data_IF_831493045970
#
_entry.id   IF_831493045970
#
_cell.length_a   1.000
_cell.length_b   1.000
_cell.length_c   1.000
_cell.angle_alpha   90.00
_cell.angle_beta   90.00
_cell.angle_gamma   90.00
#
_symmetry.space_group_name_H-M   'P 1'
#
loop_
_entity.id
_entity.type
_entity.pdbx_description
1 polymer ?
#
# COMPACT_ATOMS: atom_id res chain seq x y z
N UNK A 1 36.57 -0.94 -64.64
CA UNK A 1 35.64 -1.07 -63.48
C UNK A 1 35.16 -0.04 -62.88
N UNK A 2 33.93 0.27 -63.66
CA UNK A 2 32.91 1.26 -63.24
C UNK A 2 32.16 1.20 -61.58
N UNK A 3 32.53 2.17 -61.18
CA UNK A 3 32.20 2.19 -59.79
C UNK A 3 31.02 3.30 -59.57
N UNK A 4 30.00 2.59 -60.13
CA UNK A 4 28.63 3.44 -59.92
C UNK A 4 28.30 3.74 -58.80
N UNK A 5 28.10 5.01 -58.31
CA UNK A 5 27.53 5.24 -56.88
C UNK A 5 25.98 5.10 -57.09
N UNK A 6 25.52 4.58 -56.49
CA UNK A 6 24.06 4.84 -56.52
C UNK A 6 23.62 5.64 -55.85
N UNK A 7 22.96 6.63 -56.42
CA UNK A 7 21.88 7.08 -55.99
C UNK A 7 22.18 8.47 -54.51
N UNK A 8 22.42 9.64 -54.84
CA UNK A 8 22.01 10.34 -53.70
C UNK A 8 20.77 10.27 -53.58
N UNK A 9 20.70 9.82 -51.89
CA UNK A 9 19.83 9.67 -50.90
C UNK A 9 19.34 11.14 -50.49
N UNK A 10 18.34 12.11 -51.52
CA UNK A 10 17.54 13.22 -50.88
C UNK A 10 17.05 13.69 -49.88
N UNK A 11 17.34 14.22 -49.12
CA UNK A 11 16.68 14.51 -47.85
C UNK A 11 15.03 14.40 -47.94
N UNK A 12 14.88 14.94 -48.74
CA UNK A 12 12.94 14.88 -49.28
C UNK A 12 11.97 13.40 -49.18
N UNK A 13 13.22 12.28 -49.82
CA UNK A 13 12.98 11.19 -49.67
C UNK A 13 13.46 10.62 -48.77
N UNK A 14 14.42 10.78 -47.96
CA UNK A 14 14.43 10.19 -46.51
C UNK A 14 13.04 9.85 -45.44
N UNK A 15 12.57 8.93 -45.55
CA UNK A 15 11.55 8.43 -44.60
C UNK A 15 12.51 7.75 -43.37
N UNK A 16 12.02 8.53 -42.34
CA UNK A 16 12.79 8.29 -40.71
C UNK A 16 12.29 6.85 -40.48
N UNK A 17 13.23 6.11 -39.88
CA UNK A 17 12.79 4.83 -39.22
C UNK A 17 11.97 4.91 -38.41
N UNK A 18 10.84 4.30 -37.96
CA UNK A 18 10.20 4.20 -37.06
C UNK A 18 10.91 4.06 -35.59
N UNK A 19 10.63 5.47 -34.46
CA UNK A 19 11.03 5.53 -33.46
C UNK A 19 10.72 3.67 -32.68
N UNK A 20 11.59 3.31 -31.91
CA UNK A 20 11.19 1.95 -31.59
C UNK A 20 10.37 2.19 -30.36
N UNK A 21 8.99 1.83 -30.68
CA UNK A 21 7.96 1.10 -29.35
C UNK A 21 8.61 0.76 -28.69
N UNK A 22 8.65 1.48 -27.06
CA UNK A 22 9.05 0.43 -26.08
C UNK A 22 7.17 -0.16 -25.48
N UNK A 23 7.06 -1.76 -25.48
CA UNK A 23 6.01 -2.08 -25.02
C UNK A 23 6.53 -2.11 -23.45
N UNK A 24 6.04 -1.44 -22.58
CA UNK A 24 5.77 -1.08 -21.21
C UNK A 24 4.89 -1.86 -20.86
N UNK A 25 5.33 -3.32 -20.23
CA UNK A 25 4.22 -3.66 -19.65
C UNK A 25 3.82 -3.35 -18.67
N UNK A 26 2.86 -3.04 -18.55
CA UNK A 26 2.11 -2.02 -17.21
C UNK A 26 2.27 -2.80 -16.07
N UNK A 27 2.68 -2.46 -14.73
CA UNK A 27 3.30 -2.65 -14.01
C UNK A 27 1.43 -2.82 -12.87
N UNK A 28 1.90 -4.07 -12.68
CA UNK A 28 1.01 -4.81 -11.70
C UNK A 28 0.64 -4.26 -10.64
N UNK A 29 -0.32 -3.90 -10.39
CA UNK A 29 -0.31 -3.03 -8.73
C UNK A 29 -1.38 -4.28 -7.96
N UNK A 30 -0.74 -4.23 -6.62
CA UNK A 30 -1.87 -4.80 -5.51
C UNK A 30 -3.27 -4.38 -5.66
N UNK A 31 -4.31 -5.23 -5.08
CA UNK A 31 -5.71 -5.00 -5.41
C UNK A 31 -5.80 -3.94 -4.20
N UNK A 32 -6.94 -2.96 -4.32
CA UNK A 32 -7.40 -2.33 -2.73
C UNK A 32 -7.61 -3.50 -1.74
N UNK A 33 -7.61 -3.10 -0.53
CA UNK A 33 -8.02 -3.77 0.66
C UNK A 33 -9.80 -3.55 1.04
N UNK A 34 -10.06 -4.51 0.91
CA UNK A 34 -11.41 -4.74 0.89
C UNK A 34 -12.06 -3.71 2.49
N UNK A 35 -13.40 -3.26 2.48
CA UNK A 35 -13.74 -2.51 3.17
C UNK A 35 -14.03 -2.89 4.25
N UNK A 36 -13.56 -2.92 5.41
CA UNK A 36 -12.90 -3.39 6.73
C UNK A 36 -12.13 -3.73 6.98
N UNK A 37 -10.93 -3.92 6.03
CA UNK A 37 -9.71 -4.58 5.98
C UNK A 37 -8.39 -3.65 6.18
N UNK A 38 -7.63 -4.03 7.04
CA UNK A 38 -6.79 -3.03 6.60
C UNK A 38 -6.13 -1.61 6.53
N UNK A 39 -5.78 -1.12 5.57
CA UNK A 39 -5.86 0.18 5.50
C UNK A 39 -7.42 0.97 5.07
N UNK A 40 -8.34 0.32 4.69
CA UNK A 40 -9.70 0.17 4.76
C UNK A 40 -10.43 -0.13 5.80
N UNK A 41 -10.08 -0.34 6.79
CA UNK A 41 -10.64 -0.85 8.45
C UNK A 41 -11.49 0.16 8.63
N UNK A 42 -11.65 1.59 8.88
CA UNK A 42 -12.48 2.48 8.99
C UNK A 42 -12.37 3.32 7.96
N UNK A 43 -13.91 4.14 8.19
CA UNK A 43 -14.37 4.76 7.36
C UNK A 43 -14.02 5.94 7.94
N UNK A 44 -13.52 7.45 6.97
CA UNK A 44 -13.21 8.64 7.69
C UNK A 44 -14.42 9.87 6.93
N UNK A 45 -14.79 10.51 7.45
CA UNK A 45 -15.62 11.74 7.15
C UNK A 45 -14.64 13.48 7.00
N UNK A 46 -15.26 14.24 6.72
CA UNK A 46 -14.33 15.13 6.75
C UNK A 46 -15.08 16.47 6.69
N UNK A 47 -15.02 17.61 7.58
CA UNK A 47 -15.81 18.85 7.56
C UNK A 47 -14.35 19.71 7.64
N UNK A 48 -15.04 21.03 7.41
CA UNK A 48 -14.30 22.18 7.37
C UNK A 48 -14.68 22.72 8.79
N UNK A 49 -15.97 22.80 9.35
CA UNK A 49 -16.86 23.09 10.31
C UNK A 49 -17.47 22.01 11.18
N UNK A 50 -17.48 21.72 12.31
CA UNK A 50 -17.98 21.21 12.93
C UNK A 50 -19.98 20.99 12.93
N UNK A 51 -20.58 21.98 12.23
CA UNK A 51 -21.74 22.19 11.98
C UNK A 51 -22.23 22.18 10.48
N UNK A 52 -21.11 21.83 9.82
CA UNK A 52 -21.69 21.84 8.37
C UNK A 52 -21.60 20.47 8.27
N UNK A 53 -21.82 20.18 6.60
CA UNK A 53 -22.29 19.09 6.58
C UNK A 53 -21.14 18.06 6.14
N UNK A 54 -21.27 17.06 6.72
CA UNK A 54 -19.77 15.83 6.37
C UNK A 54 -19.48 14.89 5.28
N UNK A 55 -18.61 15.19 4.86
CA UNK A 55 -18.42 15.17 3.63
C UNK A 55 -17.30 13.08 3.46
N UNK A 56 -17.94 12.25 3.18
CA UNK A 56 -17.38 10.67 3.39
C UNK A 56 -15.89 10.56 2.66
N UNK A 57 -14.78 10.25 2.87
CA UNK A 57 -13.82 9.83 2.04
C UNK A 57 -13.81 8.74 1.32
N UNK A 58 -13.31 9.03 0.20
CA UNK A 58 -13.08 6.82 -0.61
C UNK A 58 -12.27 6.22 0.37
N UNK A 59 -12.47 5.21 -0.35
CA UNK A 59 -11.19 4.12 0.30
C UNK A 59 -9.77 4.26 -0.69
N UNK A 60 -8.97 4.14 0.12
CA UNK A 60 -7.41 4.26 -0.45
C UNK A 60 -7.13 2.95 -1.53
N UNK A 61 -6.30 3.13 -2.23
CA UNK A 61 -5.90 2.22 -2.59
C UNK A 61 -4.11 1.84 -2.65
N UNK A 62 -3.51 0.91 -2.86
CA UNK A 62 -2.30 0.68 -2.37
C UNK A 62 -1.27 2.25 -3.53
N UNK A 63 -1.87 1.91 -4.79
CA UNK A 63 -0.83 3.09 -5.55
C UNK A 63 -1.51 4.65 -5.09
N UNK A 64 -2.16 4.72 -4.30
CA UNK A 64 -2.02 6.30 -3.60
C UNK A 64 -1.59 6.54 -2.14
N UNK A 65 -1.39 5.28 -1.42
CA UNK A 65 -0.07 5.25 -0.71
C UNK A 65 1.15 5.20 -0.80
N UNK A 66 1.68 4.71 -2.29
CA UNK A 66 2.57 4.46 -2.58
C UNK A 66 3.38 5.34 -3.14
N UNK A 67 2.35 6.56 -4.02
CA UNK A 67 3.09 7.67 -4.88
C UNK A 67 2.69 8.96 -3.42
N UNK A 68 1.51 8.75 -2.83
CA UNK A 68 1.92 9.70 -1.61
C UNK A 68 2.84 9.82 -0.73
N UNK A 69 3.93 8.81 -0.68
CA UNK A 69 5.13 8.89 -0.08
C UNK A 69 6.08 9.45 -1.32
N UNK A 70 5.97 9.48 -2.46
CA UNK A 70 7.22 10.13 -2.79
C UNK A 70 6.92 11.60 -2.98
N UNK A 71 5.42 12.42 -2.86
CA UNK A 71 5.34 13.29 -3.18
C UNK A 71 5.36 14.39 -1.38
N UNK A 72 5.51 15.50 -1.62
CA UNK A 72 5.46 16.91 -1.05
C UNK A 72 4.68 17.93 -1.10
N UNK A 73 3.54 17.85 -0.77
CA UNK A 73 2.90 18.92 -1.02
C UNK A 73 1.56 19.73 0.00
N UNK A 74 1.49 20.99 0.17
CA UNK A 74 0.33 21.60 0.59
C UNK A 74 -1.31 21.40 0.21
N UNK A 75 -1.92 21.42 0.99
CA UNK A 75 -3.31 21.24 0.83
C UNK A 75 -4.04 22.49 0.96
N UNK A 76 -5.18 22.24 -0.29
CA UNK A 76 -5.45 23.47 -0.61
C UNK A 76 -6.79 23.89 0.29
N UNK A 77 -7.24 22.97 0.79
CA UNK A 77 -8.60 23.06 1.11
C UNK A 77 -9.70 22.48 0.92
N UNK A 78 -9.91 22.33 -0.50
CA UNK A 78 -10.77 21.89 -1.49
C UNK A 78 -9.94 20.23 -2.14
N UNK A 79 -11.34 19.73 -1.73
CA UNK A 79 -11.45 18.52 -1.73
C UNK A 79 -11.21 17.98 -3.46
N UNK A 80 -11.56 18.53 -4.23
CA UNK A 80 -12.04 18.64 -5.35
C UNK A 80 -10.76 19.46 -6.23
N UNK A 81 -10.11 19.73 -5.37
CA UNK A 81 -8.50 19.87 -6.73
C UNK A 81 -7.87 19.16 -6.67
N UNK A 82 -7.22 19.18 -8.23
CA UNK A 82 -5.83 18.50 -8.33
C UNK A 82 -4.52 18.61 -7.92
N UNK A 83 -4.14 16.86 -7.65
CA UNK A 83 -3.08 16.81 -7.28
C UNK A 83 -1.74 16.64 -8.25
N UNK A 84 -0.98 18.34 -8.20
CA UNK A 84 -0.34 18.31 -9.50
C UNK A 84 1.52 18.10 -8.91
N UNK A 85 1.83 16.60 -9.27
CA UNK A 85 2.51 15.94 -8.54
C UNK A 85 3.67 15.32 -9.34
N UNK A 86 4.63 15.47 -9.44
CA UNK A 86 5.59 14.32 -10.28
C UNK A 86 6.62 13.45 -9.01
N UNK A 87 6.29 11.75 -8.98
CA UNK A 87 5.24 11.24 -9.95
C UNK A 87 3.88 11.76 -9.71
N UNK A 88 2.91 11.53 -10.66
CA UNK A 88 1.95 11.76 -11.05
C UNK A 88 0.83 11.12 -9.99
N UNK A 89 0.07 11.48 -9.12
CA UNK A 89 -0.96 11.16 -7.97
C UNK A 89 -2.22 10.57 -8.51
N UNK A 90 -2.54 9.32 -8.58
CA UNK A 90 -3.96 9.25 -9.15
C UNK A 90 -4.96 10.03 -8.08
N UNK A 91 -5.23 10.52 -8.14
CA UNK A 91 -6.44 11.14 -7.75
C UNK A 91 -6.28 12.59 -7.36
N UNK A 92 -7.37 13.06 -6.60
CA UNK A 92 -7.68 14.84 -6.26
C UNK A 92 -7.24 14.52 -4.97
N UNK A 93 -7.22 15.74 -4.51
CA UNK A 93 -7.06 16.13 -2.83
C UNK A 93 -8.13 15.03 -1.98
N UNK A 94 -8.79 15.23 -2.19
CA UNK A 94 -9.71 14.41 -1.09
C UNK A 94 -9.02 12.68 -1.38
N UNK A 95 -8.48 12.46 -2.08
CA UNK A 95 -7.79 11.03 -2.13
C UNK A 95 -6.54 10.83 -1.56
N UNK A 96 -5.88 12.12 -1.74
CA UNK A 96 -4.67 12.35 -1.05
C UNK A 96 -4.72 12.63 0.27
N UNK A 97 -5.70 13.63 0.84
CA UNK A 97 -5.98 13.76 2.36
C UNK A 97 -6.03 12.12 2.69
N UNK A 98 -7.09 11.12 2.30
CA UNK A 98 -7.44 9.86 3.13
C UNK A 98 -5.86 9.05 2.91
N UNK A 99 -5.12 9.24 1.82
CA UNK A 99 -4.15 8.49 1.88
C UNK A 99 -2.82 8.71 2.88
N UNK A 100 -2.81 10.38 3.43
CA UNK A 100 -2.05 10.69 4.26
C UNK A 100 -2.60 10.47 5.52
N UNK A 101 -3.95 10.51 5.86
CA UNK A 101 -4.90 10.07 7.16
C UNK A 101 -4.56 8.38 7.02
N UNK A 102 -4.23 7.58 6.32
CA UNK A 102 -4.25 6.03 6.30
C UNK A 102 -2.26 6.01 6.92
N UNK A 103 -1.27 6.69 6.27
CA UNK A 103 -0.31 6.92 6.81
C UNK A 103 -0.06 7.30 8.05
N UNK A 104 -0.44 8.24 8.28
CA UNK A 104 -0.17 8.85 9.60
C UNK A 104 -0.75 7.78 11.10
N UNK A 105 -2.05 7.07 10.59
CA UNK A 105 -3.11 6.84 11.63
C UNK A 105 -1.51 5.00 11.77
N UNK A 106 -1.57 4.50 10.97
CA UNK A 106 -0.38 3.31 10.42
C UNK A 106 0.42 3.32 11.35
N UNK A 107 1.37 5.46 11.32
CA UNK A 107 2.40 5.07 12.02
C UNK A 107 2.68 5.96 12.84
N UNK A 108 1.40 6.35 13.86
CA UNK A 108 1.30 6.66 15.44
C UNK A 108 0.33 6.79 16.42
N UNK A 109 -0.30 5.59 15.51
CA UNK A 109 -1.94 5.27 16.49
C UNK A 109 -0.94 4.04 17.31
N UNK A 110 -0.72 4.89 19.03
CA UNK A 110 0.09 3.99 20.02
C UNK A 110 -0.59 3.79 20.93
N UNK A 111 -0.43 2.92 21.48
CA UNK A 111 -1.59 3.07 23.04
C UNK A 111 -0.24 2.15 24.22
N UNK A 112 -0.72 2.69 25.55
CA UNK A 112 0.06 2.29 27.08
C UNK A 112 0.67 0.34 26.73
N UNK A 113 1.72 0.38 26.79
CA UNK A 113 2.23 -1.59 26.93
C UNK A 113 1.14 -1.84 27.89
N UNK A 114 0.74 -3.64 27.18
CA UNK A 114 0.01 -3.79 27.92
C UNK A 114 -1.69 -3.41 28.19
N UNK A 115 -1.93 -2.29 27.78
CA UNK A 115 -3.65 -2.03 27.07
C UNK A 115 -4.45 -2.70 26.67
N UNK A 116 -3.71 -3.16 25.63
CA UNK A 116 -4.11 -4.03 24.79
C UNK A 116 -3.20 -5.82 24.92
N UNK A 117 -4.33 -6.54 24.69
CA UNK A 117 -4.26 -7.81 24.17
C UNK A 117 -4.03 -8.88 22.45
N UNK A 118 -3.25 -9.45 22.95
CA UNK A 118 -3.59 -10.64 21.08
C UNK A 118 -5.00 -11.87 21.70
N UNK A 119 -5.78 -11.83 20.90
CA UNK A 119 -7.00 -12.81 21.42
C UNK A 119 -6.37 -13.72 21.07
N UNK A 120 -7.05 -14.56 22.69
CA UNK A 120 -6.21 -16.32 22.51
C UNK A 120 -7.87 -16.89 22.36
N UNK A 121 -8.64 -16.56 21.39
CA UNK A 121 -9.70 -17.49 21.31
C UNK A 121 -9.28 -18.15 20.34
N UNK A 122 -10.50 -19.11 19.91
CA UNK A 122 -10.74 -20.06 19.37
C UNK A 122 -10.00 -19.74 17.68
N UNK A 123 -10.93 -18.24 17.24
CA UNK A 123 -9.88 -17.87 15.91
C UNK A 123 -8.97 -17.39 15.86
N UNK A 124 -7.60 -17.13 17.10
CA UNK A 124 -6.72 -16.66 16.95
C UNK A 124 -5.54 -17.12 16.12
N UNK A 125 -4.96 -15.92 15.68
CA UNK A 125 -3.74 -15.83 14.65
C UNK A 125 -2.73 -17.06 15.46
N UNK A 126 -1.68 -17.79 14.22
CA UNK A 126 -1.13 -18.60 15.12
C UNK A 126 0.11 -17.62 15.46
N UNK A 127 1.00 -17.72 16.66
CA UNK A 127 2.32 -17.20 17.04
C UNK A 127 3.09 -16.91 16.08
N UNK A 128 3.16 -17.90 15.22
CA UNK A 128 4.17 -17.77 13.52
C UNK A 128 3.83 -16.40 13.00
N UNK A 129 2.24 -16.12 12.71
CA UNK A 129 1.83 -15.70 11.94
C UNK A 129 2.02 -13.58 12.77
N UNK A 130 1.36 -13.93 13.95
CA UNK A 130 2.07 -12.38 14.57
C UNK A 130 3.11 -12.21 14.56
N UNK A 131 3.97 -12.82 15.14
CA UNK A 131 5.05 -12.84 14.74
C UNK A 131 6.04 -11.90 13.62
N UNK A 132 5.35 -12.55 12.34
CA UNK A 132 5.39 -12.04 11.46
C UNK A 132 4.90 -10.70 10.63
N UNK A 133 4.09 -10.18 11.93
CA UNK A 133 2.65 -8.74 11.17
C UNK A 133 2.34 -9.28 10.59
N UNK A 134 1.64 -10.79 10.72
CA UNK A 134 0.56 -10.76 9.63
C UNK A 134 -0.52 -11.53 10.95
N UNK A 135 -1.79 -11.19 10.49
CA UNK A 135 -2.15 -10.92 11.32
C UNK A 135 -2.27 -10.48 13.34
N UNK A 136 -3.47 -11.77 13.92
CA UNK A 136 -3.81 -11.03 15.37
C UNK A 136 -4.79 -10.32 15.49
N UNK A 137 -5.76 -10.58 16.14
CA UNK A 137 -6.55 -9.90 16.56
C UNK A 137 -6.11 -9.05 17.76
N UNK A 138 -7.09 -8.02 18.47
CA UNK A 138 -6.13 -7.14 19.46
C UNK A 138 -7.40 -6.92 20.06
N UNK A 139 -7.19 -7.59 21.34
CA UNK A 139 -8.75 -7.12 22.30
C UNK A 139 -8.13 -6.60 23.85
N UNK A 140 -9.05 -5.59 24.44
CA UNK A 140 -9.01 -4.71 25.51
C UNK A 140 -8.20 -5.35 26.53
N UNK A 141 -7.22 -5.46 26.67
CA UNK A 141 -6.43 -6.00 28.23
C UNK A 141 -7.46 -5.59 29.49
N UNK A 142 -8.60 -6.63 30.10
CA UNK A 142 -9.46 -5.97 31.23
C UNK A 142 -8.58 -6.18 32.51
N UNK A 143 -7.51 -6.47 32.79
CA UNK A 143 -6.46 -7.00 34.09
C UNK A 143 -4.94 -6.02 33.51
N UNK A 144 -5.53 -4.71 32.68
CA UNK A 144 -4.44 -3.85 32.52
C UNK A 144 -4.48 -2.58 33.74
N UNK A 145 -3.41 -2.91 35.12
CA UNK A 145 -2.68 -2.00 35.69
C UNK A 145 -1.85 -0.79 34.87
N UNK A 146 -2.70 0.50 35.41
CA UNK A 146 -1.87 1.74 34.59
C UNK A 146 -0.66 2.07 34.82
N UNK A 147 0.54 2.41 33.77
CA UNK A 147 1.70 2.42 34.06
C UNK A 147 1.58 3.99 34.66
N UNK A 148 2.79 3.67 35.40
CA UNK A 148 3.46 5.48 36.16
C UNK A 148 3.62 6.60 34.91
N UNK A 149 3.76 7.54 35.66
CA UNK A 149 3.80 9.10 34.97
C UNK A 149 5.54 9.08 34.52
N UNK A 150 5.98 8.62 35.39
CA UNK A 150 7.45 8.46 35.05
C UNK A 150 7.51 7.33 33.29
N UNK A 151 6.90 6.36 33.48
CA UNK A 151 7.28 5.39 32.72
C UNK A 151 6.48 6.16 31.36
N UNK A 152 5.32 6.34 31.57
CA UNK A 152 4.52 7.22 30.20
C UNK A 152 5.56 8.80 29.22
N UNK A 153 6.24 8.60 30.11
CA UNK A 153 7.17 9.99 29.60
C UNK A 153 8.24 10.10 29.53
N UNK A 154 8.74 8.45 29.83
CA UNK A 154 10.24 8.18 29.14
C UNK A 154 10.46 8.32 27.60
N UNK A 155 11.98 8.62 28.02
CA UNK A 155 12.49 9.55 26.52
C UNK A 155 12.69 8.38 25.14
N UNK A 156 12.87 7.20 25.85
CA UNK A 156 12.89 5.82 25.20
C UNK A 156 11.61 5.62 24.61
N UNK A 157 10.35 6.08 24.72
CA UNK A 157 8.99 5.95 24.38
C UNK A 157 9.26 3.72 24.25
N UNK A 158 9.38 3.37 25.45
CA UNK A 158 9.40 1.93 25.00
C UNK A 158 8.08 1.19 25.91
N UNK A 159 7.06 2.11 26.56
CA UNK A 159 5.83 1.60 27.19
C UNK A 159 4.70 2.64 26.52
N UNK A 160 5.14 2.53 25.11
CA UNK A 160 4.40 2.81 23.67
C UNK A 160 4.24 2.11 23.14
N UNK A 161 2.92 1.35 22.79
CA UNK A 161 3.11 0.13 21.67
C UNK A 161 2.51 0.56 20.32
N UNK A 162 2.45 0.36 19.09
CA UNK A 162 1.73 0.32 17.99
C UNK A 162 0.61 -0.45 18.33
N UNK A 163 -0.86 0.05 18.12
CA UNK A 163 -1.62 -1.01 17.78
C UNK A 163 -2.41 -1.06 16.74
N UNK A 164 -2.23 -0.25 15.53
CA UNK A 164 -2.56 -0.62 14.19
C UNK A 164 -1.55 -1.25 13.24
N UNK A 165 -2.00 -1.83 12.22
CA UNK A 165 -1.03 -2.61 11.23
C UNK A 165 -0.23 -2.00 10.74
N UNK A 166 0.99 -2.18 10.26
CA UNK A 166 1.72 -1.36 9.48
C UNK A 166 1.57 -1.77 7.62
N UNK A 167 1.78 -0.64 7.06
CA UNK A 167 1.48 -0.45 5.89
C UNK A 167 2.67 -0.87 5.16
N UNK A 168 2.74 -1.88 4.69
CA UNK A 168 3.87 -2.38 4.01
C UNK A 168 4.53 -1.19 2.75
N UNK A 169 5.44 -1.20 1.90
CA UNK A 169 5.85 -0.49 0.91
C UNK A 169 5.40 -0.97 -0.39
N UNK A 170 4.51 -1.96 -0.15
CA UNK A 170 3.52 -1.99 -1.65
C UNK A 170 2.32 -1.54 -1.48
N UNK A 171 2.13 -0.70 -0.43
CA UNK A 171 0.79 0.01 0.41
C UNK A 171 -0.40 -0.54 0.73
N UNK A 172 -0.31 -2.07 1.10
CA UNK A 172 -1.58 -2.83 2.04
C UNK A 172 -0.84 -2.89 3.19
N UNK A 173 -1.43 -3.41 4.16
CA UNK A 173 -1.33 -4.32 5.36
C UNK A 173 -0.45 -5.54 5.69
N UNK A 174 -1.54 -6.42 4.33
CA UNK A 174 -0.94 -7.55 3.88
C UNK A 174 -0.31 -7.71 3.09
N UNK A 175 0.50 -8.38 2.94
CA UNK A 175 1.65 -8.97 1.85
C UNK A 175 0.30 -9.50 0.64
N UNK A 176 1.22 -8.78 -0.92
CA UNK A 176 0.29 -9.24 -1.93
C UNK A 176 1.03 -9.77 -3.01
N UNK A 177 0.90 -11.21 -3.77
CA UNK A 177 2.00 -11.53 -5.02
C UNK A 177 1.27 -10.76 -5.88
N UNK A 178 1.66 -10.04 -6.19
CA UNK A 178 1.00 -9.17 -8.10
C UNK A 178 0.79 -10.31 -8.96
N UNK A 179 2.06 -11.08 -9.00
CA UNK A 179 2.62 -12.14 -9.87
C UNK A 179 1.70 -13.83 -9.79
N UNK A 180 0.88 -13.94 -8.77
CA UNK A 180 0.41 -15.15 -8.33
C UNK A 180 -1.42 -14.97 -9.70
N UNK A 181 -1.19 -15.65 -10.75
CA UNK A 181 -2.56 -15.70 -11.02
C UNK A 181 -3.94 -16.18 -9.88
N UNK A 182 -4.48 -15.45 -9.98
CA UNK A 182 -6.25 -15.45 -9.60
C UNK A 182 -6.80 -17.23 -10.12
N UNK A 183 -7.85 -17.74 -9.58
CA UNK A 183 -8.64 -18.72 -10.20
C UNK A 183 -9.09 -17.99 -11.20
N UNK A 184 -9.71 -17.27 -11.08
CA UNK A 184 -10.25 -16.69 -12.37
C UNK A 184 -8.94 -16.16 -14.13
N UNK A 185 -7.77 -16.43 -13.94
CA UNK A 185 -7.07 -16.02 -14.83
C UNK A 185 -6.81 -17.16 -15.23
N UNK A 186 -6.34 -18.37 -14.17
CA UNK A 186 -6.00 -20.08 -14.33
C UNK A 186 -7.35 -20.44 -15.36
N UNK A 187 -8.05 -20.17 -16.20
CA UNK A 187 -9.21 -20.66 -16.62
C UNK A 187 -9.04 -20.36 -17.99
N UNK A 188 -8.80 -19.03 -18.22
CA UNK A 188 -8.17 -18.97 -20.09
C UNK A 188 -7.03 -18.93 -20.92
N UNK A 189 -6.11 -19.12 -20.08
CA UNK A 189 -4.66 -19.90 -20.76
C UNK A 189 -4.43 -21.43 -20.05
N UNK A 190 -5.77 -22.19 -19.56
CA UNK A 190 -5.36 -23.91 -19.79
C UNK A 190 -5.28 -24.52 -20.95
N UNK A 191 -5.99 -23.91 -22.23
CA UNK A 191 -6.35 -24.02 -23.51
C UNK A 191 -4.74 -24.04 -24.33
N UNK A 192 -3.84 -23.08 -23.84
CA UNK A 192 -3.24 -23.04 -24.73
C UNK A 192 -1.42 -23.24 -24.06
N UNK A 193 -1.01 -24.26 -23.27
CA UNK A 193 -0.16 -24.50 -22.47
C UNK A 193 -0.12 -25.72 -22.17
N UNK A 194 0.00 -26.63 -23.42
CA UNK A 194 0.60 -27.94 -23.00
C UNK A 194 1.97 -27.85 -24.00
N UNK A 195 3.05 -27.67 -22.69
CA UNK A 195 4.29 -27.95 -22.49
C UNK A 195 5.50 -27.01 -22.06
N UNK A 196 5.46 -26.28 -21.44
CA UNK A 196 6.19 -25.87 -20.38
C UNK A 196 6.07 -26.08 -19.11
N UNK A 197 7.78 -26.86 -18.58
CA UNK A 197 8.03 -27.23 -17.20
C UNK A 197 7.71 -25.65 -16.49
N UNK A 198 6.72 -26.02 -15.41
CA UNK A 198 6.77 -25.16 -14.40
C UNK A 198 8.29 -24.77 -13.85
N UNK A 199 8.73 -23.72 -13.87
CA UNK A 199 9.66 -22.95 -13.06
C UNK A 199 9.60 -23.55 -11.48
N UNK A 200 10.90 -24.17 -10.96
CA UNK A 200 10.86 -24.46 -9.76
C UNK A 200 10.29 -23.07 -9.10
N UNK A 201 9.43 -23.98 -8.10
CA UNK A 201 8.56 -23.04 -6.57
C UNK A 201 9.71 -22.43 -6.25
N UNK A 202 10.64 -20.87 -6.89
CA UNK A 202 11.15 -20.09 -6.16
C UNK A 202 9.66 -19.38 -4.80
N UNK A 203 10.30 -20.08 -3.46
CA UNK A 203 9.43 -19.15 -2.39
C UNK A 203 9.55 -17.76 -2.47
N UNK A 204 8.50 -17.30 -3.22
CA UNK A 204 8.70 -15.62 -3.02
C UNK A 204 8.34 -15.36 -1.39
N UNK A 205 9.88 -14.57 -1.13
CA UNK A 205 9.71 -14.26 0.28
C UNK A 205 8.84 -12.72 0.19
N UNK A 206 7.26 -12.50 0.88
CA UNK A 206 7.00 -11.65 1.12
C UNK A 206 7.19 -10.65 2.03
N UNK A 207 6.84 -9.23 1.58
CA UNK A 207 7.33 -8.52 2.61
C UNK A 207 6.43 -8.02 4.08
N UNK A 208 7.02 -8.41 5.05
CA UNK A 208 6.99 -8.54 6.35
C UNK A 208 7.25 -7.06 7.02
N UNK A 209 6.31 -6.51 7.79
CA UNK A 209 6.05 -5.23 8.94
C UNK A 209 6.75 -6.17 10.30
N UNK A 210 6.74 -4.55 11.09
CA UNK A 210 6.86 -5.13 12.40
C UNK A 210 5.64 -5.42 13.57
N UNK A 211 5.59 -6.26 13.88
CA UNK A 211 4.39 -7.09 14.92
C UNK A 211 3.49 -5.85 15.26
N UNK A 212 2.34 -6.13 15.30
CA UNK A 212 1.69 -5.40 16.39
C UNK A 212 2.01 -5.69 18.00
N UNK A 213 1.62 -4.65 18.78
CA UNK A 213 2.07 -4.24 20.03
C UNK A 213 3.52 -4.09 20.16
N UNK A 214 4.60 -4.04 19.30
CA UNK A 214 5.76 -3.23 18.88
C UNK A 214 6.12 -1.96 19.87
N UNK A 215 7.04 -1.92 20.70
CA UNK A 215 7.42 -0.85 20.78
C UNK A 215 7.85 0.54 19.83
N UNK A 216 7.50 1.76 20.07
CA UNK A 216 7.99 2.81 19.31
C UNK A 216 8.90 3.00 19.07
#
# INVERSE_FOLDING_TARGET
DDGKFKGKLSLKNYKLPQLPRIKEKPIKLPPMEDPGEGTNKFVFFVTNDPKSDWIRLPHVTPEQIVVARQIRKFFTGYLTSRVNSYPKFPGIEMNLLRAQIARISAGTQVSPAGYYRFDEGEEAADAFDIAAGQGGKIVLNRDFEPLTVKDLTDQTCTFWVHHTSHILKQGRTVWYNVNQKGPKERGEEAEDEEGEEAPPFKEVIGEKGPPLLTSC
#
